data_IF_099380145132
#
_entry.id   IF_099380145132
#
_cell.length_a   1.000
_cell.length_b   1.000
_cell.length_c   1.000
_cell.angle_alpha   90.00
_cell.angle_beta   90.00
_cell.angle_gamma   90.00
#
_symmetry.space_group_name_H-M   'P 1'
#
loop_
_entity.id
_entity.type
_entity.pdbx_description
1 polymer ?
#
# COMPACT_ATOMS: atom_id res chain seq x y z
N UNK A 1 11.47 -40.09 22.29
CA UNK A 1 10.79 -38.76 22.83
C UNK A 1 10.60 -37.65 21.57
N UNK A 2 9.84 -37.88 20.68
CA UNK A 2 9.70 -37.09 19.90
C UNK A 2 9.11 -35.51 20.18
N UNK A 3 9.86 -34.61 18.98
CA UNK A 3 9.51 -33.09 19.00
C UNK A 3 7.88 -32.50 18.93
N UNK A 4 7.40 -33.22 19.41
CA UNK A 4 5.81 -32.81 18.93
C UNK A 4 5.13 -32.22 19.96
N UNK A 5 5.73 -32.20 21.15
CA UNK A 5 4.91 -31.30 22.45
C UNK A 5 5.96 -30.43 22.61
N UNK A 6 5.22 -29.21 22.41
CA UNK A 6 5.59 -27.89 22.89
C UNK A 6 5.43 -26.78 22.08
N UNK A 7 4.28 -26.85 21.46
CA UNK A 7 4.21 -25.09 20.81
C UNK A 7 2.67 -24.75 21.76
N UNK A 8 2.86 -23.67 22.60
CA UNK A 8 0.99 -23.49 22.72
C UNK A 8 0.22 -22.85 21.42
N UNK A 9 -1.05 -23.38 21.64
CA UNK A 9 -1.66 -23.22 20.51
C UNK A 9 -1.64 -21.23 19.99
N UNK A 10 -1.44 -20.34 21.07
CA UNK A 10 -0.93 -18.98 21.50
C UNK A 10 0.41 -19.34 20.63
N UNK A 11 1.27 -19.56 20.58
CA UNK A 11 2.84 -19.48 19.66
C UNK A 11 2.73 -19.93 18.27
N UNK A 12 2.12 -20.81 18.06
CA UNK A 12 1.09 -21.21 17.01
C UNK A 12 0.94 -20.27 15.70
N UNK A 13 -0.06 -19.52 16.41
CA UNK A 13 -1.08 -18.30 15.70
C UNK A 13 -0.05 -16.96 15.68
N UNK A 14 0.68 -17.42 16.68
CA UNK A 14 1.77 -15.43 16.50
C UNK A 14 2.71 -15.88 15.54
N UNK A 15 3.12 -17.75 15.39
CA UNK A 15 4.26 -17.52 14.71
C UNK A 15 3.70 -17.87 13.29
N UNK A 16 2.78 -18.22 13.04
CA UNK A 16 1.63 -17.93 11.47
C UNK A 16 1.71 -16.10 11.25
N UNK A 17 1.35 -15.56 12.18
CA UNK A 17 0.94 -14.29 12.22
C UNK A 17 1.85 -13.30 11.50
N UNK A 18 3.24 -14.19 12.36
CA UNK A 18 4.70 -13.74 12.22
C UNK A 18 5.23 -13.66 10.61
N UNK A 19 4.33 -14.77 10.21
CA UNK A 19 4.66 -14.86 8.46
C UNK A 19 3.14 -14.28 7.90
N UNK A 20 2.08 -14.03 8.31
CA UNK A 20 1.51 -13.09 7.54
C UNK A 20 1.01 -11.73 7.62
N UNK A 21 1.95 -10.89 7.83
CA UNK A 21 2.29 -9.44 8.23
C UNK A 21 2.80 -8.93 7.41
N UNK A 22 2.45 -9.00 6.09
CA UNK A 22 2.44 -8.93 4.61
C UNK A 22 2.15 -7.20 4.62
N UNK A 23 3.52 -6.71 3.77
CA UNK A 23 3.62 -4.75 3.77
C UNK A 23 3.18 -5.14 2.56
N UNK A 24 2.40 -4.09 1.67
CA UNK A 24 2.18 -4.03 0.42
C UNK A 24 2.61 -2.17 -0.02
N UNK A 25 3.36 -1.79 -0.61
CA UNK A 25 3.95 -0.40 -0.74
C UNK A 25 3.44 -0.65 -2.15
N UNK A 26 2.56 1.02 -2.92
CA UNK A 26 1.88 1.23 -3.92
C UNK A 26 3.17 2.53 -3.94
N UNK A 27 3.53 2.43 -5.70
CA UNK A 27 4.41 3.25 -6.11
C UNK A 27 5.64 2.92 -5.96
N UNK A 28 6.20 1.53 -5.72
CA UNK A 28 7.49 0.91 -5.34
C UNK A 28 8.63 1.33 -6.31
N UNK A 29 8.49 1.61 -7.05
CA UNK A 29 9.46 2.25 -7.83
C UNK A 29 9.69 3.74 -8.03
N UNK A 30 8.83 4.82 -7.25
CA UNK A 30 8.80 5.80 -7.29
C UNK A 30 9.92 6.16 -6.08
N UNK A 31 10.27 7.56 -6.07
CA UNK A 31 11.37 8.40 -5.02
C UNK A 31 10.52 8.34 -3.78
N UNK A 32 9.66 8.34 -2.88
CA UNK A 32 9.30 7.71 -2.04
C UNK A 32 9.04 6.27 -1.90
N UNK A 33 8.31 5.63 -2.36
CA UNK A 33 8.05 3.94 -2.27
C UNK A 33 9.59 3.25 -2.06
N UNK A 34 10.33 3.63 -3.18
CA UNK A 34 11.59 2.59 -2.99
C UNK A 34 12.60 3.04 -1.52
N UNK A 35 12.43 4.02 -1.35
CA UNK A 35 12.80 4.36 0.17
C UNK A 35 12.08 3.97 1.46
N UNK A 36 11.07 4.41 1.43
CA UNK A 36 9.88 3.32 2.12
C UNK A 36 10.35 2.12 2.24
N UNK A 37 10.54 1.00 1.24
CA UNK A 37 10.80 -0.29 1.25
C UNK A 37 12.14 -0.38 2.33
N UNK A 38 13.16 0.36 1.78
CA UNK A 38 14.57 0.67 1.96
C UNK A 38 14.59 0.80 4.01
N UNK A 39 13.28 1.61 4.06
CA UNK A 39 13.30 1.59 5.43
C UNK A 39 13.01 0.68 6.51
N UNK A 40 11.66 0.27 5.55
CA UNK A 40 10.89 -0.93 6.42
C UNK A 40 12.60 -2.05 6.79
N UNK A 41 13.36 -2.60 5.12
CA UNK A 41 14.13 -3.37 5.60
C UNK A 41 15.42 -3.02 6.57
N UNK A 42 15.23 -1.74 6.34
CA UNK A 42 16.61 -1.55 7.51
C UNK A 42 15.70 -1.14 8.61
N UNK A 43 14.92 -1.63 9.01
CA UNK A 43 14.37 -1.62 10.75
C UNK A 43 14.00 -2.99 10.40
N UNK A 44 14.38 -3.96 10.20
CA UNK A 44 14.29 -5.40 10.82
C UNK A 44 12.88 -6.10 9.99
N UNK A 45 12.28 -5.03 8.99
CA UNK A 45 11.19 -6.18 8.19
C UNK A 45 11.64 -7.12 7.27
N UNK A 46 11.67 -8.18 7.59
CA UNK A 46 12.51 -9.30 6.32
C UNK A 46 11.48 -8.52 5.23
N UNK A 47 12.09 -9.03 4.08
CA UNK A 47 12.05 -9.07 2.59
C UNK A 47 10.74 -9.74 1.95
N UNK A 48 10.88 -10.79 2.33
CA UNK A 48 9.85 -12.07 2.33
C UNK A 48 8.47 -11.26 2.70
N UNK A 49 8.36 -9.84 3.98
CA UNK A 49 7.46 -9.26 4.10
C UNK A 49 6.60 -8.38 3.51
N UNK A 50 7.42 -8.16 2.64
CA UNK A 50 7.72 -6.99 1.40
C UNK A 50 7.34 -6.85 0.51
N UNK A 51 5.81 -6.17 -0.13
CA UNK A 51 5.75 -6.80 -1.39
C UNK A 51 5.32 -5.34 -2.59
N UNK A 52 6.60 -5.12 -3.81
CA UNK A 52 6.09 -3.98 -3.91
C UNK A 52 4.80 -4.56 -5.17
N UNK A 53 4.09 -2.74 -5.33
CA UNK A 53 3.09 -3.27 -6.51
C UNK A 53 4.07 -1.84 -7.37
N UNK A 54 3.96 -2.84 -8.72
CA UNK A 54 4.39 -2.30 -9.74
C UNK A 54 3.89 -2.54 -11.06
N UNK A 55 4.04 -0.98 -12.29
CA UNK A 55 2.68 -1.48 -13.50
C UNK A 55 4.07 -2.36 -14.21
N UNK A 56 5.46 -1.82 -14.22
CA UNK A 56 6.35 -2.84 -15.00
C UNK A 56 7.28 -3.35 -14.20
N UNK A 57 7.79 -4.38 -14.29
CA UNK A 57 8.17 -5.78 -13.37
C UNK A 57 9.56 -5.30 -14.08
N UNK A 58 10.12 -4.74 -15.41
CA UNK A 58 11.38 -4.40 -16.11
C UNK A 58 12.45 -3.71 -15.08
N UNK A 59 11.17 -2.84 -14.80
CA UNK A 59 11.74 -1.24 -14.26
C UNK A 59 12.06 -1.17 -12.61
N UNK A 60 11.89 -2.56 -11.90
CA UNK A 60 11.64 -3.02 -10.62
C UNK A 60 13.06 -4.05 -10.26
N UNK A 61 14.00 -4.13 -11.07
CA UNK A 61 14.86 -5.31 -11.17
C UNK A 61 15.85 -4.45 -9.55
N UNK A 62 15.84 -3.66 -9.29
CA UNK A 62 16.50 -2.81 -8.01
C UNK A 62 16.21 -3.24 -6.37
N UNK A 63 14.48 -3.39 -6.38
CA UNK A 63 13.49 -4.26 -5.65
C UNK A 63 14.00 -5.82 -5.55
N UNK A 64 13.45 -6.18 -6.66
CA UNK A 64 13.56 -7.70 -6.67
C UNK A 64 15.39 -8.53 -5.92
N UNK A 65 16.54 -7.22 -6.53
CA UNK A 65 17.82 -7.37 -6.02
C UNK A 65 17.73 -7.43 -4.31
N UNK A 66 16.70 -7.00 -3.83
CA UNK A 66 16.74 -7.15 -2.40
C UNK A 66 16.15 -8.25 -1.69
N UNK A 67 15.43 -9.07 -2.61
CA UNK A 67 14.49 -10.01 -2.29
C UNK A 67 13.12 -9.84 -2.57
N UNK A 68 12.86 -8.29 -2.70
CA UNK A 68 11.32 -8.18 -2.74
C UNK A 68 10.46 -8.31 -2.84
N UNK A 69 9.47 -9.09 -2.66
CA UNK A 69 8.36 -9.58 -4.09
C UNK A 69 7.67 -8.73 -5.05
N UNK A 70 7.50 -8.58 -5.88
CA UNK A 70 6.78 -8.35 -7.34
C UNK A 70 5.79 -8.31 -7.21
N UNK A 71 4.82 -7.56 -7.35
CA UNK A 71 2.70 -7.66 -7.90
C UNK A 71 3.30 -6.61 -8.80
N UNK A 72 2.57 -6.82 -9.92
CA UNK A 72 1.68 -6.40 -11.04
C UNK A 72 0.78 -5.96 -10.62
N UNK A 73 0.18 -4.79 -10.84
CA UNK A 73 -0.89 -3.91 -10.74
C UNK A 73 -1.23 -2.57 -11.28
N UNK A 74 -2.08 -2.27 -11.40
CA UNK A 74 -2.47 -0.58 -12.06
C UNK A 74 -3.64 -0.44 -11.45
N UNK A 75 -3.31 1.22 -10.52
CA UNK A 75 -4.50 2.27 -9.86
C UNK A 75 -5.98 2.48 -11.04
N UNK A 76 -5.39 2.25 -12.52
CA UNK A 76 -6.60 2.24 -13.14
C UNK A 76 -7.42 1.02 -13.51
N UNK A 77 -6.80 -0.10 -12.77
CA UNK A 77 -7.19 -1.78 -13.14
C UNK A 77 -7.84 -2.13 -12.13
N UNK A 78 -8.91 -2.58 -11.22
CA UNK A 78 -9.37 -2.47 -10.17
C UNK A 78 -9.04 -4.28 -9.99
N UNK A 79 -9.18 -4.71 -10.65
CA UNK A 79 -9.20 -6.70 -10.40
C UNK A 79 -7.66 -6.70 -10.26
N UNK A 80 -6.79 -6.24 -11.17
CA UNK A 80 -5.25 -6.47 -10.78
C UNK A 80 -5.03 -5.65 -9.61
N UNK A 81 -5.44 -4.85 -8.46
CA UNK A 81 -5.26 -4.21 -7.77
C UNK A 81 -6.02 -5.41 -6.66
N UNK A 82 -6.87 -5.77 -6.70
CA UNK A 82 -7.54 -6.94 -5.72
C UNK A 82 -6.34 -8.10 -5.98
N UNK A 83 -6.24 -8.63 -6.86
CA UNK A 83 -5.09 -9.78 -7.45
C UNK A 83 -3.70 -9.43 -6.26
N UNK A 84 -3.02 -8.07 -6.36
CA UNK A 84 -2.02 -7.76 -5.92
C UNK A 84 -1.99 -7.63 -4.27
N UNK A 85 -3.27 -7.90 -3.75
CA UNK A 85 -3.68 -6.86 -2.61
C UNK A 85 -4.18 -8.57 -1.78
N UNK A 86 -3.87 -9.74 -2.62
CA UNK A 86 -4.29 -10.63 -1.73
C UNK A 86 -3.05 -11.45 -0.35
N UNK A 87 -3.45 -11.46 0.36
CA UNK A 87 -3.22 -12.08 1.77
C UNK A 87 -2.05 -10.87 2.27
N UNK A 88 -2.04 -9.27 1.65
CA UNK A 88 -1.43 -8.57 2.20
C UNK A 88 -2.50 -8.10 3.59
N UNK A 89 -1.89 -7.57 4.84
CA UNK A 89 -2.40 -6.98 5.73
C UNK A 89 -2.26 -5.45 6.25
N UNK A 90 -1.19 -5.08 5.44
CA UNK A 90 -0.75 -3.66 6.03
C UNK A 90 -0.43 -2.85 3.73
N UNK A 91 -1.44 -1.90 3.99
CA UNK A 91 -0.98 -1.08 2.39
C UNK A 91 -0.62 0.00 3.25
N UNK A 92 1.06 0.53 2.34
CA UNK A 92 1.40 1.64 2.27
C UNK A 92 0.87 2.43 0.97
N UNK A 93 -0.22 3.26 0.94
CA UNK A 93 -0.79 3.72 -0.48
C UNK A 93 -0.14 5.10 -0.71
N UNK A 94 0.92 4.87 -1.72
CA UNK A 94 1.53 6.13 -1.95
C UNK A 94 0.60 7.29 -3.17
N UNK A 95 0.65 8.03 -3.13
CA UNK A 95 -0.57 8.87 -3.90
C UNK A 95 -0.04 8.84 -5.33
N UNK A 96 -0.68 8.53 -6.31
CA UNK A 96 -0.90 7.85 -7.77
C UNK A 96 -0.12 9.23 -8.72
N UNK A 97 0.87 10.18 -7.83
CA UNK A 97 1.44 10.98 -9.12
C UNK A 97 1.25 11.37 -10.63
N UNK A 98 -0.28 11.22 -11.10
CA UNK A 98 -0.86 11.04 -11.60
C UNK A 98 -1.09 12.90 -12.15
N UNK A 99 -1.43 13.04 -13.04
CA UNK A 99 -1.38 14.83 -13.70
C UNK A 99 -2.20 15.14 -14.96
N UNK A 100 -2.66 13.81 -15.19
CA UNK A 100 -3.62 13.93 -16.94
C UNK A 100 -4.92 14.44 -17.07
N UNK A 101 -5.25 14.91 -17.84
CA UNK A 101 -6.56 15.35 -17.95
C UNK A 101 -7.86 14.74 -17.91
N UNK A 102 -7.52 13.60 -18.58
CA UNK A 102 -7.96 12.22 -18.50
C UNK A 102 -7.89 11.12 -17.47
N UNK A 103 -7.19 11.24 -16.83
CA UNK A 103 -6.29 10.60 -15.83
C UNK A 103 -6.78 10.87 -14.24
N UNK A 104 -7.88 10.30 -13.69
CA UNK A 104 -8.11 10.90 -12.17
C UNK A 104 -7.47 10.31 -10.93
N UNK A 105 -6.33 10.84 -10.24
CA UNK A 105 -6.08 10.63 -9.20
C UNK A 105 -6.96 10.25 -8.32
N UNK A 106 -8.50 10.60 -7.83
CA UNK A 106 -9.15 10.41 -6.85
C UNK A 106 -9.66 8.97 -7.18
N UNK A 107 -9.75 8.78 -8.50
CA UNK A 107 -10.24 7.27 -8.59
C UNK A 107 -9.48 6.28 -8.43
N UNK A 108 -8.25 6.76 -8.61
CA UNK A 108 -6.79 5.47 -8.19
C UNK A 108 -7.27 5.02 -6.79
N UNK A 109 -6.92 6.26 -5.86
CA UNK A 109 -6.99 5.99 -4.86
C UNK A 109 -8.54 5.21 -4.17
N UNK A 110 -9.56 5.69 -4.67
CA UNK A 110 -10.58 5.11 -4.27
C UNK A 110 -10.79 3.48 -5.20
N UNK A 111 -10.22 3.34 -5.87
CA UNK A 111 -9.76 1.59 -6.62
C UNK A 111 -9.11 1.09 -5.79
N UNK A 112 -8.01 1.91 -4.92
CA UNK A 112 -6.91 0.70 -4.33
C UNK A 112 -7.46 0.61 -2.98
N UNK A 113 -8.35 1.76 -2.60
CA UNK A 113 -9.03 1.69 -1.25
C UNK A 113 -10.22 0.35 -1.36
N UNK A 114 -10.60 0.75 -2.00
CA UNK A 114 -11.84 -0.88 -2.40
C UNK A 114 -11.24 -2.11 -2.77
N UNK A 115 -10.15 -1.93 -3.09
CA UNK A 115 -9.42 -3.57 -4.00
C UNK A 115 -8.98 -3.79 -2.31
N UNK A 116 -8.30 -3.09 -1.65
CA UNK A 116 -7.44 -3.28 -0.45
C UNK A 116 -8.51 -3.90 0.57
N UNK A 117 -9.38 -2.96 0.70
CA UNK A 117 -10.77 -4.12 1.61
C UNK A 117 -11.54 -5.10 1.16
N UNK A 118 -11.38 -5.13 -0.60
CA UNK A 118 -12.07 -6.34 -0.91
C UNK A 118 -10.89 -7.82 -0.66
N UNK A 119 -9.61 -7.45 -0.31
CA UNK A 119 -8.45 -8.60 -0.56
C UNK A 119 -8.41 -8.94 1.04
N UNK A 120 -9.02 -7.84 1.58
CA UNK A 120 -9.03 -7.94 3.29
C UNK A 120 -7.64 -8.06 3.80
N UNK A 121 -7.69 -6.46 3.33
CA UNK A 121 -6.64 -5.57 3.83
C UNK A 121 -6.65 -4.93 5.38
N UNK A 122 -5.94 -5.25 6.37
CA UNK A 122 -6.72 -4.74 7.64
C UNK A 122 -6.39 -3.31 7.93
N UNK A 123 -4.88 -2.56 7.61
CA UNK A 123 -4.72 -1.71 7.63
C UNK A 123 -4.40 -0.55 6.48
N UNK A 124 -4.47 0.56 5.94
CA UNK A 124 -3.99 1.75 5.00
C UNK A 124 -3.39 2.93 5.67
N UNK A 125 -1.91 2.83 5.51
CA UNK A 125 -0.97 4.15 5.45
C UNK A 125 -1.66 4.87 4.03
N UNK A 126 -2.30 5.76 4.27
CA UNK A 126 -1.81 6.82 3.21
C UNK A 126 -1.12 8.59 3.55
N UNK A 127 -0.18 8.29 2.22
CA UNK A 127 0.80 9.44 2.51
C UNK A 127 -0.39 10.41 1.48
N UNK A 128 -0.77 11.33 2.59
CA UNK A 128 -1.82 13.08 2.29
C UNK A 128 -1.00 13.70 1.72
N UNK A 129 -1.36 14.97 1.74
CA UNK A 129 -1.08 16.18 1.37
C UNK A 129 -1.35 17.12 2.13
N UNK A 130 -0.70 17.80 3.05
CA UNK A 130 -0.77 19.40 3.86
C UNK A 130 -1.31 20.37 2.91
N UNK A 131 -2.46 20.98 3.81
CA UNK A 131 -2.63 21.87 2.98
C UNK A 131 -3.21 23.16 3.87
N UNK A 132 -3.38 24.49 3.37
CA UNK A 132 -3.63 25.34 4.48
C UNK A 132 -4.94 25.37 4.34
N UNK A 133 -6.03 26.63 4.82
CA UNK A 133 -7.01 27.50 4.97
C UNK A 133 -7.33 27.92 3.56
N UNK A 134 -8.14 28.30 2.72
CA UNK A 134 -8.51 28.51 1.44
C UNK A 134 -7.70 28.20 0.41
N UNK A 135 -7.25 26.99 0.31
CA UNK A 135 -6.14 26.00 -0.92
C UNK A 135 -6.94 25.69 -2.73
N UNK A 136 -8.60 26.19 -2.18
CA UNK A 136 -9.59 26.20 -2.92
C UNK A 136 -9.42 27.23 -3.87
N UNK A 137 -8.10 27.98 -4.06
CA UNK A 137 -8.29 28.98 -4.41
C UNK A 137 -6.86 29.31 -5.34
N UNK A 138 -6.23 28.07 -4.71
CA UNK A 138 -4.71 28.28 -5.87
C UNK A 138 -4.71 27.10 -7.01
N UNK A 139 -3.53 27.38 -7.50
CA UNK A 139 -3.23 26.80 -9.13
C UNK A 139 -3.49 25.38 -8.81
N UNK A 140 -3.33 25.25 -7.42
CA UNK A 140 -3.40 23.68 -7.33
C UNK A 140 -4.39 22.90 -6.64
N UNK A 141 -5.49 23.84 -7.15
CA UNK A 141 -6.78 23.09 -5.99
C UNK A 141 -6.99 21.70 -6.34
N UNK A 142 -7.26 21.51 -7.67
CA UNK A 142 -7.65 20.02 -7.98
C UNK A 142 -6.47 18.84 -7.50
N UNK A 143 -5.50 19.19 -7.99
CA UNK A 143 -4.49 18.19 -6.70
C UNK A 143 -4.89 17.86 -5.29
N UNK A 144 -4.90 19.17 -4.49
CA UNK A 144 -5.44 19.24 -3.04
C UNK A 144 -6.72 18.55 -3.09
N UNK A 145 -7.26 18.84 -3.83
CA UNK A 145 -8.29 17.70 -3.31
C UNK A 145 -8.95 16.79 -3.50
N UNK A 146 -7.78 16.15 -4.99
CA UNK A 146 -8.18 14.68 -4.92
C UNK A 146 -7.85 13.92 -3.54
N UNK A 147 -6.76 14.85 -2.75
CA UNK A 147 -6.52 13.77 -1.23
C UNK A 147 -7.59 14.10 -0.42
N UNK A 148 -8.32 15.10 -0.56
CA UNK A 148 -9.80 15.49 0.28
C UNK A 148 -10.34 14.28 -0.02
N UNK A 149 -11.17 14.51 -1.01
CA UNK A 149 -11.69 13.28 -1.17
C UNK A 149 -11.22 11.67 -1.18
N UNK A 150 -10.26 11.31 -1.27
CA UNK A 150 -9.54 10.43 -1.12
C UNK A 150 -9.40 9.89 0.65
N UNK A 151 -9.20 11.16 1.57
CA UNK A 151 -9.64 10.86 3.18
C UNK A 151 -10.74 10.93 3.45
N UNK A 152 -11.85 11.42 2.49
CA UNK A 152 -13.09 11.18 3.37
C UNK A 152 -13.44 9.73 2.96
N UNK A 153 -12.80 9.22 1.81
CA UNK A 153 -13.46 8.19 0.96
C UNK A 153 -12.92 6.93 2.07
N UNK A 154 -11.57 7.28 2.44
CA UNK A 154 -10.45 6.46 3.35
C UNK A 154 -11.27 6.16 4.45
N UNK A 155 -11.42 7.09 5.50
CA UNK A 155 -12.70 7.18 6.22
C UNK A 155 -14.04 6.57 6.38
N UNK A 156 -14.29 6.73 5.54
CA UNK A 156 -15.63 6.10 5.50
C UNK A 156 -15.43 4.73 4.87
N UNK A 157 -14.57 3.86 4.62
CA UNK A 157 -14.32 3.09 4.15
C UNK A 157 -14.55 1.32 4.92
N UNK A 158 -14.62 2.05 6.25
CA UNK A 158 -14.66 0.75 6.90
C UNK A 158 -13.33 -0.10 7.12
N UNK A 159 -12.19 0.59 6.87
CA UNK A 159 -11.00 0.04 7.28
C UNK A 159 -9.83 0.51 7.79
N UNK A 160 -9.47 -0.01 8.86
CA UNK A 160 -8.03 0.49 9.79
C UNK A 160 -7.09 1.44 8.74
N UNK A 161 -7.08 2.96 9.65
CA UNK A 161 -6.47 3.65 8.77
C UNK A 161 -5.14 4.53 9.62
N UNK A 162 -4.29 4.60 8.74
CA UNK A 162 -3.51 6.02 9.16
C UNK A 162 -3.54 7.46 8.01
N UNK A 163 -3.33 8.56 8.20
CA UNK A 163 -3.29 9.74 6.80
C UNK A 163 -1.92 10.41 7.54
N UNK A 164 -1.00 10.48 6.38
CA UNK A 164 -0.03 11.33 7.00
C UNK A 164 0.04 12.63 6.16
#
# INVERSE_FOLDING_TARGET
>A
MTLANYVAEGDVISFIRKYTDMILVTGATGQFGSKAIDHLLSKGVKESQVVALVRDTAKASHLQDKGVELRNGDYSDFDSLVEAFQGIKKLLLVSSNDRGVVENRTAHHINAIKAAKEAGVNHIVYTSFVRKPGYEHTAIAAFQNSHVQTEIFLKNSGVDFTIL
#
